data_IF_130735817365
#
_entry.id   IF_130735817365
#
_cell.length_a   1.000
_cell.length_b   1.000
_cell.length_c   1.000
_cell.angle_alpha   90.00
_cell.angle_beta   90.00
_cell.angle_gamma   90.00
#
_symmetry.space_group_name_H-M   'P 1'
#
loop_
_entity.id
_entity.type
_entity.pdbx_description
1 polymer ?
#
# COMPACT_ATOMS: atom_id res chain seq x y z
N UNK A 1 27.27 37.21 -11.27
CA UNK A 1 27.28 35.90 -11.29
C UNK A 1 27.82 35.16 -9.75
N UNK A 2 26.94 35.14 -9.23
CA UNK A 2 26.95 34.87 -7.43
C UNK A 2 27.49 33.52 -6.91
N UNK A 3 28.61 33.29 -7.14
CA UNK A 3 29.03 31.80 -6.63
C UNK A 3 28.49 31.38 -5.02
N UNK A 4 27.66 30.25 -5.41
CA UNK A 4 26.52 30.12 -3.58
C UNK A 4 27.51 28.90 -2.80
N UNK A 5 27.87 29.58 -1.79
CA UNK A 5 28.68 29.38 -0.63
C UNK A 5 28.01 28.03 0.05
N UNK A 6 28.51 26.82 0.27
CA UNK A 6 27.42 25.74 1.16
C UNK A 6 27.11 25.99 2.33
N UNK A 7 27.90 26.96 2.83
CA UNK A 7 28.07 27.13 4.10
C UNK A 7 26.56 27.67 4.97
N UNK A 8 25.63 28.37 4.41
CA UNK A 8 24.49 29.09 4.62
C UNK A 8 23.42 27.95 4.99
N UNK A 9 23.24 26.69 4.66
CA UNK A 9 22.14 26.02 4.96
C UNK A 9 22.29 25.70 6.56
N UNK A 10 23.03 25.98 7.59
CA UNK A 10 23.06 25.28 8.28
C UNK A 10 22.84 25.92 10.07
N UNK A 11 22.56 27.46 9.58
CA UNK A 11 22.62 28.25 10.61
C UNK A 11 21.15 28.84 11.06
N UNK A 12 20.48 28.07 11.34
CA UNK A 12 19.18 27.85 12.10
C UNK A 12 18.93 27.27 13.49
N UNK A 13 19.86 27.77 14.80
CA UNK A 13 19.54 26.85 15.84
C UNK A 13 18.01 26.99 16.52
N UNK A 14 17.26 27.78 16.07
CA UNK A 14 15.80 27.99 16.61
C UNK A 14 14.66 28.42 15.46
N UNK A 15 13.82 27.27 14.87
CA UNK A 15 12.74 28.29 13.79
C UNK A 15 11.52 28.31 14.67
N UNK A 16 11.27 29.38 14.67
CA UNK A 16 9.75 30.33 15.05
C UNK A 16 9.23 29.72 14.00
N UNK A 17 8.16 28.50 14.20
CA UNK A 17 7.41 27.97 12.12
C UNK A 17 6.00 29.55 12.46
N UNK A 18 6.35 29.96 11.68
CA UNK A 18 5.45 30.62 10.96
C UNK A 18 5.49 30.29 9.70
N UNK A 19 6.16 29.72 9.21
CA UNK A 19 5.90 28.83 8.08
C UNK A 19 4.90 27.83 7.29
N UNK A 20 3.82 28.07 6.33
CA UNK A 20 2.39 27.19 6.07
C UNK A 20 3.29 26.15 5.54
N UNK A 21 4.47 25.69 5.05
CA UNK A 21 5.08 24.83 4.46
C UNK A 21 6.02 24.31 4.95
N UNK A 22 5.71 23.18 5.61
CA UNK A 22 7.09 22.48 6.31
C UNK A 22 7.26 21.58 5.23
N UNK A 23 8.87 21.28 5.37
CA UNK A 23 9.55 20.29 4.53
C UNK A 23 9.16 19.30 4.28
N UNK A 24 9.04 18.66 3.56
CA UNK A 24 9.21 17.17 2.88
C UNK A 24 9.68 16.02 3.64
N UNK A 25 10.93 16.66 3.94
CA UNK A 25 11.74 15.34 4.64
C UNK A 25 12.52 16.92 5.89
N UNK A 26 12.60 15.98 6.64
CA UNK A 26 13.06 16.25 7.98
C UNK A 26 14.61 16.21 8.42
N UNK A 27 15.55 15.66 7.75
CA UNK A 27 16.65 15.29 7.80
C UNK A 27 17.48 14.51 6.43
N UNK A 28 18.61 14.72 6.59
CA UNK A 28 19.17 13.49 5.48
C UNK A 28 19.59 12.67 6.35
N UNK A 29 19.59 10.58 5.52
CA UNK A 29 20.02 9.98 6.34
C UNK A 29 21.50 9.91 5.90
N UNK A 30 22.25 9.96 7.51
CA UNK A 30 23.63 9.17 7.23
C UNK A 30 24.16 8.01 5.74
N UNK A 31 24.37 8.43 4.83
CA UNK A 31 25.43 7.00 3.88
C UNK A 31 25.39 6.26 4.88
N UNK A 32 24.99 5.24 4.67
CA UNK A 32 25.50 3.72 5.13
C UNK A 32 26.16 3.04 3.96
N UNK A 33 27.01 2.43 3.91
CA UNK A 33 27.33 0.86 3.38
C UNK A 33 27.88 0.04 3.95
N UNK A 34 28.26 -1.41 3.24
CA UNK A 34 28.42 -2.90 4.06
C UNK A 34 28.55 -3.50 3.05
N UNK A 35 29.41 -4.87 3.65
CA UNK A 35 29.62 -5.65 2.55
C UNK A 35 28.97 -7.30 3.54
N UNK A 36 28.76 -8.35 3.00
CA UNK A 36 28.45 -9.82 3.37
C UNK A 36 28.91 -10.30 2.60
N UNK A 37 29.64 -11.49 3.05
CA UNK A 37 30.05 -13.27 2.81
C UNK A 37 28.87 -13.87 2.32
N UNK A 38 28.96 -14.37 0.92
CA UNK A 38 28.09 -15.36 0.93
C UNK A 38 28.70 -16.39 0.43
N UNK A 39 28.75 -17.35 1.10
CA UNK A 39 28.79 -18.97 0.90
C UNK A 39 28.71 -19.45 -0.65
N UNK A 40 29.32 -20.10 -1.11
CA UNK A 40 28.67 -21.43 -2.29
C UNK A 40 27.84 -21.74 -2.42
N UNK A 41 27.27 -21.85 -3.78
CA UNK A 41 25.78 -22.39 -3.69
C UNK A 41 24.42 -22.01 -2.72
N UNK A 42 24.35 -20.71 -1.81
CA UNK A 42 23.78 -20.30 -1.13
C UNK A 42 23.27 -18.65 -1.14
N UNK A 43 22.14 -18.19 0.08
CA UNK A 43 21.95 -17.11 0.28
C UNK A 43 21.64 -16.83 1.10
N UNK A 44 21.90 -15.41 1.43
CA UNK A 44 22.17 -14.29 2.23
C UNK A 44 21.48 -13.23 2.35
N UNK A 45 20.65 -12.56 3.05
CA UNK A 45 19.73 -11.56 3.36
C UNK A 45 20.89 -10.70 4.09
N UNK A 46 20.55 -9.31 3.60
CA UNK A 46 21.00 -8.00 4.83
C UNK A 46 19.91 -7.21 4.43
N UNK A 47 19.13 -6.69 5.75
CA UNK A 47 18.03 -5.87 6.09
C UNK A 47 18.33 -4.47 6.22
N UNK A 48 17.93 -3.41 5.76
CA UNK A 48 17.81 -2.01 6.15
C UNK A 48 16.53 -1.76 6.53
N UNK A 49 16.38 -1.24 8.17
CA UNK A 49 15.31 -0.76 8.59
C UNK A 49 15.38 0.64 9.23
N UNK A 50 14.71 1.79 8.76
CA UNK A 50 14.30 2.91 9.54
C UNK A 50 14.41 2.49 10.99
N UNK A 51 14.53 3.47 12.35
CA UNK A 51 14.13 3.06 13.48
C UNK A 51 13.16 4.10 13.81
N UNK A 52 12.14 3.27 14.94
CA UNK A 52 10.80 3.15 15.59
C UNK A 52 10.50 4.99 15.16
N UNK A 53 9.25 4.70 14.83
CA UNK A 53 9.06 6.25 14.60
C UNK A 53 9.62 6.73 12.78
N UNK A 54 10.67 6.60 12.33
CA UNK A 54 10.78 7.09 11.49
C UNK A 54 10.09 6.62 9.98
N UNK A 55 9.92 7.71 8.99
CA UNK A 55 9.92 6.94 7.73
C UNK A 55 10.46 7.69 6.85
N UNK A 56 11.59 6.84 5.71
CA UNK A 56 12.75 7.18 4.86
C UNK A 56 12.81 7.26 3.33
N UNK A 57 12.53 7.99 2.71
CA UNK A 57 12.80 7.86 1.27
C UNK A 57 14.17 7.36 1.18
N UNK A 58 14.51 6.05 0.09
CA UNK A 58 15.84 6.05 0.36
C UNK A 58 16.21 5.07 -1.18
N UNK A 59 17.32 5.77 -2.02
CA UNK A 59 18.15 5.14 -2.58
C UNK A 59 19.57 3.90 -2.13
N UNK A 60 18.59 2.79 -2.66
CA UNK A 60 19.47 1.19 -1.88
C UNK A 60 20.48 1.35 -3.75
N UNK A 61 21.66 0.87 -3.30
CA UNK A 61 22.57 0.29 -4.21
C UNK A 61 23.02 -0.96 -3.79
N UNK A 62 22.92 -1.78 -4.51
CA UNK A 62 23.87 -3.54 -4.11
C UNK A 62 24.03 -4.04 -5.24
N UNK A 63 24.91 -4.95 -5.51
CA UNK A 63 25.88 -5.94 -5.90
C UNK A 63 26.41 -7.04 -5.52
N UNK A 64 26.65 -7.81 -6.54
CA UNK A 64 27.38 -9.28 -5.72
C UNK A 64 28.88 -9.48 -6.56
N UNK A 65 29.62 -9.18 -6.17
CA UNK A 65 31.18 -9.20 -6.91
C UNK A 65 31.10 -11.29 -6.92
N UNK A 66 30.48 -11.38 -8.34
CA UNK A 66 30.28 -12.64 -8.43
C UNK A 66 29.78 -12.63 -10.45
N UNK A 67 30.73 -13.63 -11.32
CA UNK A 67 30.73 -13.73 -12.39
C UNK A 67 29.67 -15.01 -12.75
N UNK A 68 30.00 -15.80 -11.79
CA UNK A 68 29.45 -17.19 -11.72
C UNK A 68 27.95 -16.95 -12.25
N UNK A 69 27.29 -18.29 -13.04
CA UNK A 69 25.79 -18.43 -13.40
C UNK A 69 25.40 -19.38 -11.99
N UNK A 70 24.40 -19.23 -11.49
CA UNK A 70 23.52 -19.19 -11.48
C UNK A 70 23.60 -17.79 -10.00
N UNK A 71 24.31 -16.56 -9.91
CA UNK A 71 24.21 -15.98 -9.17
C UNK A 71 23.23 -14.63 -9.69
N UNK A 72 22.89 -13.94 -8.59
CA UNK A 72 21.56 -12.78 -8.62
C UNK A 72 21.43 -11.88 -7.35
N UNK A 73 21.06 -10.70 -7.64
CA UNK A 73 20.33 -9.97 -6.36
C UNK A 73 19.00 -9.77 -6.70
N UNK A 74 18.04 -9.50 -5.35
CA UNK A 74 16.96 -9.28 -5.54
C UNK A 74 16.47 -8.48 -4.40
N UNK A 75 15.71 -7.68 -4.77
CA UNK A 75 15.14 -6.67 -3.72
C UNK A 75 13.59 -6.85 -2.97
N UNK A 76 13.63 -7.37 -1.72
CA UNK A 76 12.48 -7.11 -1.68
C UNK A 76 11.80 -6.87 -0.89
N UNK A 77 10.43 -5.86 -0.68
CA UNK A 77 9.51 -5.45 0.65
C UNK A 77 9.52 -6.27 1.91
N UNK A 78 9.72 -6.20 3.18
CA UNK A 78 9.48 -6.63 4.43
C UNK A 78 9.11 -6.41 5.46
N UNK A 79 8.17 -6.57 5.78
CA UNK A 79 7.25 -6.05 6.92
C UNK A 79 7.43 -6.86 8.27
N UNK A 80 8.36 -8.28 8.60
CA UNK A 80 8.69 -8.88 9.47
C UNK A 80 8.31 -10.31 9.41
N UNK A 81 6.85 -10.19 8.48
CA UNK A 81 6.48 -11.53 8.28
C UNK A 81 6.68 -12.19 7.19
N UNK A 82 6.18 -11.35 6.13
CA UNK A 82 6.27 -11.51 4.48
C UNK A 82 7.26 -10.89 3.41
N UNK A 83 8.07 -11.98 2.89
CA UNK A 83 8.77 -11.07 1.83
C UNK A 83 8.21 -11.07 0.62
N UNK A 84 7.93 -9.78 -0.03
CA UNK A 84 7.70 -9.52 -1.70
C UNK A 84 8.60 -9.18 -2.36
N UNK A 85 8.64 -9.86 -3.29
CA UNK A 85 10.00 -9.61 -4.37
C UNK A 85 9.38 -8.55 -4.63
N UNK A 86 9.61 -7.18 -5.53
CA UNK A 86 9.80 -6.58 -5.70
C UNK A 86 10.15 -6.05 -7.37
N UNK A 87 11.74 -6.36 -7.60
CA UNK A 87 12.65 -6.61 -8.22
C UNK A 87 13.95 -7.50 -7.98
N UNK A 88 14.50 -8.14 -8.99
CA UNK A 88 15.66 -9.16 -9.14
C UNK A 88 16.20 -8.66 -10.59
N UNK A 89 17.44 -9.15 -10.31
CA UNK A 89 18.62 -8.62 -11.71
C UNK A 89 19.40 -10.51 -11.41
N UNK A 90 19.19 -11.39 -12.66
CA UNK A 90 19.33 -12.89 -12.66
C UNK A 90 20.91 -12.36 -13.38
N UNK A 91 21.96 -13.23 -12.92
CA UNK A 91 23.16 -13.35 -14.09
C UNK A 91 22.83 -14.08 -15.23
N UNK A 92 23.08 -13.69 -16.61
CA UNK A 92 23.60 -14.33 -17.92
C UNK A 92 24.92 -13.83 -17.94
N UNK A 93 26.16 -14.55 -18.16
CA UNK A 93 27.41 -14.71 -18.60
C UNK A 93 28.46 -13.43 -18.41
N UNK A 94 28.35 -12.20 -17.75
CA UNK A 94 29.36 -11.01 -18.57
C UNK A 94 29.37 -9.94 -17.60
N UNK A 95 28.27 -9.89 -16.62
CA UNK A 95 28.20 -8.75 -15.97
C UNK A 95 27.46 -8.69 -14.47
N UNK A 96 28.54 -8.56 -13.18
CA UNK A 96 27.93 -8.66 -12.31
C UNK A 96 26.36 -8.35 -11.60
N UNK A 97 25.93 -8.70 -11.14
CA UNK A 97 24.48 -8.73 -10.60
C UNK A 97 24.47 -7.83 -9.87
N UNK A 98 23.79 -6.25 -10.44
CA UNK A 98 23.60 -5.18 -9.46
C UNK A 98 22.09 -4.90 -9.83
N UNK A 99 22.08 -3.85 -8.97
CA UNK A 99 20.61 -3.03 -8.78
C UNK A 99 20.62 -2.07 -7.89
N UNK A 100 19.76 -1.05 -8.45
CA UNK A 100 19.50 0.31 -8.02
C UNK A 100 17.96 0.53 -7.24
N UNK A 101 17.36 0.55 -6.56
CA UNK A 101 16.25 0.84 -5.91
C UNK A 101 15.69 2.29 -5.16
N UNK A 102 15.05 3.17 -5.27
CA UNK A 102 14.19 4.11 -4.67
C UNK A 102 12.86 3.51 -3.96
N UNK A 103 12.84 3.37 -2.45
CA UNK A 103 12.01 3.31 -1.87
C UNK A 103 11.72 4.31 -0.86
N UNK A 104 10.20 3.87 -0.31
CA UNK A 104 10.20 4.92 0.85
C UNK A 104 9.65 3.49 1.85
N UNK A 105 10.73 3.73 3.19
CA UNK A 105 10.46 2.22 3.62
C UNK A 105 10.37 3.49 5.63
N UNK A 106 9.26 1.81 6.23
CA UNK A 106 9.04 2.63 7.54
C UNK A 106 9.62 1.45 8.69
N UNK A 107 9.66 1.91 9.84
CA UNK A 107 9.93 0.99 10.35
C UNK A 107 9.18 -0.44 10.67
N UNK A 108 8.15 -0.10 10.13
CA UNK A 108 7.51 -1.94 9.83
C UNK A 108 7.15 -2.28 9.03
N UNK A 109 7.74 -1.90 7.57
CA UNK A 109 7.67 -1.68 6.10
C UNK A 109 9.51 -1.86 5.83
N UNK A 110 10.63 -2.30 5.50
CA UNK A 110 11.70 -2.44 5.66
C UNK A 110 12.22 -2.77 4.20
N UNK A 111 12.95 -2.73 3.95
CA UNK A 111 13.93 -3.58 2.71
C UNK A 111 14.73 -4.78 3.01
N UNK A 112 14.66 -5.74 2.08
CA UNK A 112 15.29 -6.95 2.48
C UNK A 112 15.72 -7.12 1.09
N UNK A 113 17.48 -7.33 1.31
CA UNK A 113 18.12 -7.30 0.06
C UNK A 113 18.30 -8.79 -0.34
N UNK A 114 18.79 -9.55 -0.99
CA UNK A 114 18.79 -11.01 -1.12
C UNK A 114 19.94 -11.23 -2.16
N UNK A 115 21.59 -11.44 -1.55
CA UNK A 115 22.28 -12.01 -2.44
C UNK A 115 22.19 -13.57 -2.96
N UNK A 116 22.35 -14.51 -3.90
CA UNK A 116 22.50 -15.69 -4.03
C UNK A 116 23.70 -15.93 -4.81
N UNK A 117 24.51 -16.83 -4.19
CA UNK A 117 25.87 -17.18 -5.14
C UNK A 117 25.94 -18.36 -5.82
N UNK A 118 25.92 -18.48 -6.74
CA UNK A 118 25.70 -19.84 -7.73
C UNK A 118 27.12 -20.06 -7.86
N UNK A 119 28.34 -19.53 -7.26
CA UNK A 119 29.62 -20.40 -7.36
C UNK A 119 30.20 -21.41 -6.23
N UNK A 120 30.62 -22.27 -6.14
CA UNK A 120 31.37 -23.11 -5.27
C UNK A 120 31.96 -22.67 -3.57
N UNK A 121 33.04 -21.33 -4.89
CA UNK A 121 33.45 -20.36 -3.69
C UNK A 121 32.69 -19.51 -2.73
N UNK A 122 33.13 -18.60 -1.68
CA UNK A 122 31.89 -17.87 -1.51
C UNK A 122 32.65 -16.29 -1.70
N UNK A 123 31.83 -15.37 -2.33
CA UNK A 123 31.77 -14.45 -2.70
C UNK A 123 30.93 -13.04 -2.13
N UNK A 124 31.67 -12.09 -2.28
CA UNK A 124 30.79 -10.53 -1.31
C UNK A 124 30.04 -10.18 -2.03
N UNK A 125 28.87 -9.87 -1.47
CA UNK A 125 27.71 -8.95 -1.45
C UNK A 125 28.29 -7.53 -1.24
N UNK A 126 27.92 -6.92 -1.83
CA UNK A 126 27.89 -4.91 -1.00
C UNK A 126 26.68 -4.43 -1.74
N UNK A 127 26.77 -3.43 -0.20
CA UNK A 127 25.25 -2.71 -0.75
C UNK A 127 25.63 -1.43 0.17
N UNK A 128 24.85 -0.51 -0.70
CA UNK A 128 25.09 0.83 0.41
C UNK A 128 23.65 1.48 -0.24
N UNK A 129 23.44 2.78 0.89
CA UNK A 129 21.83 3.33 0.81
C UNK A 129 22.18 4.84 1.49
N UNK A 130 21.26 5.79 0.85
CA UNK A 130 21.12 7.25 0.94
C UNK A 130 19.70 7.62 1.26
N UNK A 131 19.68 8.66 1.51
CA UNK A 131 18.24 9.25 1.64
C UNK A 131 18.09 10.01 2.59
N UNK A 132 16.58 10.45 2.61
CA UNK A 132 16.00 11.30 3.84
C UNK A 132 15.16 10.68 4.42
N UNK A 133 15.09 11.11 5.86
CA UNK A 133 13.63 10.94 7.14
C UNK A 133 12.86 12.31 6.04
N UNK A 134 11.66 11.38 6.08
CA UNK A 134 10.82 12.07 5.69
C UNK A 134 10.24 12.46 7.35
N UNK A 135 9.46 14.09 7.31
CA UNK A 135 8.90 14.18 8.80
C UNK A 135 7.85 13.26 9.10
N UNK A 136 7.10 13.41 9.90
CA UNK A 136 5.82 12.59 10.41
C UNK A 136 5.10 12.26 9.52
N UNK A 137 4.18 11.92 9.18
CA UNK A 137 3.39 12.08 7.59
C UNK A 137 2.14 13.14 8.72
N UNK A 138 2.11 13.98 8.43
CA UNK A 138 0.85 14.96 8.53
C UNK A 138 0.00 15.13 7.14
N UNK A 139 0.59 14.60 5.85
CA UNK A 139 -0.45 14.09 4.88
C UNK A 139 -1.83 13.78 5.52
N UNK A 140 -2.72 14.68 6.12
CA UNK A 140 -4.17 14.68 5.54
C UNK A 140 -4.04 14.20 3.70
N UNK A 141 -4.46 13.52 3.11
CA UNK A 141 -5.00 13.44 1.59
C UNK A 141 -5.60 14.18 1.16
N UNK A 142 -4.83 15.47 0.80
CA UNK A 142 -5.43 16.99 0.20
C UNK A 142 -5.62 16.45 -1.36
N UNK A 143 -7.03 15.94 -1.23
CA UNK A 143 -7.41 16.19 -2.79
C UNK A 143 -7.43 17.09 -3.69
N UNK A 144 -6.37 16.87 -4.85
CA UNK A 144 -6.48 17.40 -6.07
C UNK A 144 -7.16 18.20 -6.69
N UNK A 145 -8.22 19.13 -5.98
CA UNK A 145 -9.06 19.51 -7.02
C UNK A 145 -9.14 20.17 -8.33
N UNK A 146 -7.63 20.66 -8.51
CA UNK A 146 -7.06 20.56 -9.91
C UNK A 146 -7.05 19.32 -10.84
N UNK A 147 -7.69 18.10 -10.67
CA UNK A 147 -7.97 17.14 -11.65
C UNK A 147 -9.92 16.77 -12.11
N UNK A 148 -10.05 18.11 -12.62
CA UNK A 148 -11.18 18.46 -13.24
C UNK A 148 -11.50 16.89 -14.32
N UNK A 149 -12.87 16.62 -13.85
CA UNK A 149 -13.42 15.54 -12.81
C UNK A 149 -12.87 14.47 -13.19
N UNK A 150 -11.80 14.06 -11.82
CA UNK A 150 -11.86 12.53 -12.20
C UNK A 150 -13.05 12.13 -11.35
N UNK A 151 -13.35 10.71 -12.34
CA UNK A 151 -14.54 10.02 -11.89
C UNK A 151 -14.45 9.53 -10.26
N UNK A 152 -15.04 9.99 -9.36
CA UNK A 152 -14.73 9.40 -8.15
C UNK A 152 -15.41 8.56 -8.13
N UNK A 153 -14.85 7.20 -7.32
CA UNK A 153 -15.33 5.91 -6.97
C UNK A 153 -16.63 5.76 -6.65
N UNK A 154 -17.68 6.84 -6.09
CA UNK A 154 -18.57 6.81 -4.97
C UNK A 154 -19.05 8.52 -5.04
N UNK A 155 -21.04 8.48 -5.91
CA UNK A 155 -21.23 9.61 -6.31
C UNK A 155 -22.89 9.44 -5.56
N UNK A 156 -23.40 10.49 -4.85
CA UNK A 156 -24.78 10.27 -4.78
C UNK A 156 -25.54 9.89 -5.89
N UNK A 157 -26.83 9.02 -5.76
CA UNK A 157 -27.61 8.63 -6.94
C UNK A 157 -28.74 9.30 -6.73
N UNK A 158 -29.83 10.04 -7.92
CA UNK A 158 -31.24 10.56 -8.05
C UNK A 158 -31.79 8.97 -8.61
N UNK A 159 -31.30 8.20 -8.61
CA UNK A 159 -32.19 6.53 -9.39
C UNK A 159 -32.87 6.15 -8.04
N UNK A 160 -33.88 5.33 -8.48
CA UNK A 160 -34.67 5.03 -7.78
C UNK A 160 -33.85 3.00 -7.64
N UNK A 161 -33.79 2.30 -6.07
CA UNK A 161 -33.57 1.11 -6.30
C UNK A 161 -35.39 0.32 -6.56
N UNK A 162 -34.73 -1.19 -6.88
CA UNK A 162 -35.74 -2.05 -7.12
C UNK A 162 -36.75 -1.81 -5.66
N UNK A 163 -38.34 -1.84 -5.97
CA UNK A 163 -39.26 -2.55 -5.28
C UNK A 163 -38.91 -3.15 -3.93
N UNK A 164 -38.15 -3.86 -4.31
CA UNK A 164 -38.21 -5.38 -3.06
C UNK A 164 -37.01 -4.87 -1.89
N UNK A 165 -35.94 -4.03 -2.71
CA UNK A 165 -34.90 -3.20 -1.61
C UNK A 165 -35.22 -1.77 -1.85
N UNK A 166 -36.03 -1.26 -2.18
CA UNK A 166 -36.58 0.49 -2.17
C UNK A 166 -36.09 0.66 -0.93
N UNK A 167 -36.48 0.20 0.64
CA UNK A 167 -36.32 0.43 2.00
C UNK A 167 -35.15 0.95 2.24
N UNK A 168 -33.87 0.19 1.15
CA UNK A 168 -32.62 0.42 1.14
C UNK A 168 -32.48 2.06 0.72
N UNK A 169 -32.97 2.43 0.13
CA UNK A 169 -32.55 4.04 -0.58
C UNK A 169 -31.56 4.87 -0.20
N UNK A 170 -31.52 4.62 0.99
CA UNK A 170 -30.87 5.40 2.07
C UNK A 170 -29.07 5.16 2.22
N UNK A 171 -28.87 3.63 1.43
CA UNK A 171 -27.76 3.20 1.34
C UNK A 171 -27.29 3.34 0.28
N UNK A 172 -28.26 3.77 -1.07
CA UNK A 172 -27.62 3.71 -2.53
C UNK A 172 -27.03 4.51 -3.16
N UNK A 173 -26.11 4.50 -3.77
CA UNK A 173 -25.02 5.31 -4.41
C UNK A 173 -24.86 4.48 -5.41
N UNK A 174 -24.22 5.73 -6.80
CA UNK A 174 -23.72 5.22 -8.18
C UNK A 174 -22.06 4.79 -7.66
N UNK A 175 -21.42 4.02 -8.32
CA UNK A 175 -19.95 3.20 -7.94
C UNK A 175 -19.52 3.52 -9.55
N UNK A 176 -18.28 3.62 -9.35
CA UNK A 176 -17.38 3.30 -10.65
C UNK A 176 -16.94 1.94 -10.85
N UNK A 177 -16.93 1.37 -12.08
CA UNK A 177 -16.33 -0.16 -11.94
C UNK A 177 -16.99 -1.25 -11.17
N UNK A 178 -18.29 -0.71 -10.79
CA UNK A 178 -18.83 -1.83 -9.71
C UNK A 178 -19.50 -3.38 -10.75
N UNK A 179 -19.92 -2.94 -11.88
CA UNK A 179 -20.10 -4.10 -12.69
C UNK A 179 -18.65 -4.43 -13.28
N UNK A 180 -18.71 -5.94 -13.19
CA UNK A 180 -17.37 -6.71 -13.88
C UNK A 180 -17.20 -6.11 -15.66
N UNK A 181 -18.47 -6.38 -15.93
CA UNK A 181 -18.44 -6.29 -17.61
C UNK A 181 -18.43 -4.32 -18.08
N UNK A 182 -18.77 -3.49 -16.89
CA UNK A 182 -18.53 -2.35 -17.92
C UNK A 182 -17.63 -1.49 -16.13
N UNK A 183 -16.70 -1.98 -15.96
CA UNK A 183 -15.64 -0.87 -15.47
C UNK A 183 -15.39 0.29 -15.41
N UNK A 184 -15.54 0.77 -16.62
CA UNK A 184 -15.58 2.17 -17.11
C UNK A 184 -17.14 3.21 -16.73
N UNK A 185 -18.22 2.28 -16.28
CA UNK A 185 -19.31 2.93 -16.19
C UNK A 185 -19.74 2.77 -14.75
N UNK A 186 -20.53 3.80 -14.67
CA UNK A 186 -21.60 3.96 -12.94
C UNK A 186 -22.63 2.93 -12.71
N UNK A 187 -22.87 2.16 -11.88
CA UNK A 187 -23.64 0.91 -11.58
C UNK A 187 -24.42 1.46 -10.31
N UNK A 188 -25.72 0.93 -10.15
CA UNK A 188 -26.59 2.02 -8.67
C UNK A 188 -26.10 0.69 -8.04
N UNK A 189 -25.83 0.92 -6.58
CA UNK A 189 -24.81 0.07 -6.10
C UNK A 189 -25.68 0.67 -4.08
N UNK A 190 -25.72 -0.96 -3.76
CA UNK A 190 -26.19 -0.50 -2.26
C UNK A 190 -24.91 -0.94 -0.79
N UNK A 191 -24.83 0.02 -0.27
CA UNK A 191 -23.68 0.00 0.74
C UNK A 191 -24.22 -1.08 1.94
N UNK A 192 -23.65 -2.21 1.95
CA UNK A 192 -23.37 -2.80 3.23
C UNK A 192 -23.06 -2.96 4.35
N UNK A 193 -21.27 -2.16 4.35
CA UNK A 193 -20.35 -1.91 5.27
C UNK A 193 -19.68 -0.60 4.80
N UNK A 194 -19.62 0.17 5.21
CA UNK A 194 -18.50 1.47 5.10
C UNK A 194 -17.42 1.47 6.03
N UNK A 195 -16.41 1.91 5.52
CA UNK A 195 -15.26 2.17 5.99
C UNK A 195 -14.98 1.74 7.70
N UNK A 196 -15.23 0.18 7.59
CA UNK A 196 -15.41 -0.34 8.61
C UNK A 196 -13.92 -1.13 8.56
N UNK A 197 -13.35 -0.70 10.33
CA UNK A 197 -11.65 -1.10 10.49
C UNK A 197 -11.82 -2.69 10.23
N UNK A 198 -10.36 -3.03 9.54
CA UNK A 198 -10.04 -4.85 9.27
C UNK A 198 -9.00 -4.47 10.57
N UNK A 199 -7.98 -3.71 10.58
CA UNK A 199 -6.81 -3.80 11.29
C UNK A 199 -6.52 -2.61 11.68
N UNK A 200 -6.13 -2.43 13.08
CA UNK A 200 -5.66 -1.29 13.26
C UNK A 200 -3.96 -1.34 13.29
N UNK A 201 -2.93 -0.15 13.37
CA UNK A 201 -1.75 -0.41 14.03
C UNK A 201 -2.14 -0.51 15.48
N UNK A 202 -1.41 -1.54 16.54
CA UNK A 202 -1.28 -1.57 17.87
C UNK A 202 -0.82 -0.73 18.50
N UNK A 203 0.08 -0.11 18.14
CA UNK A 203 0.81 1.30 19.13
C UNK A 203 -0.05 2.74 18.96
N UNK A 204 -0.68 2.91 17.73
CA UNK A 204 -1.32 3.83 17.42
C UNK A 204 -2.86 3.94 17.79
N UNK A 205 -3.55 2.66 17.51
CA UNK A 205 -4.70 2.26 17.19
C UNK A 205 -5.42 2.78 16.06
N UNK A 206 -4.22 3.67 14.85
CA UNK A 206 -4.76 3.93 13.91
C UNK A 206 -5.28 2.87 12.77
N UNK A 207 -6.66 3.17 12.24
CA UNK A 207 -6.97 2.05 11.12
C UNK A 207 -6.08 2.18 10.02
N UNK A 208 -5.37 0.44 9.65
CA UNK A 208 -4.34 0.74 8.56
C UNK A 208 -5.04 0.31 7.63
N UNK A 209 -6.37 -0.87 7.81
CA UNK A 209 -7.22 -1.54 6.45
C UNK A 209 -8.60 -1.33 7.07
N UNK A 210 -9.35 -0.86 5.95
CA UNK A 210 -11.06 -0.57 5.93
C UNK A 210 -11.51 -1.35 4.73
N UNK A 211 -12.64 -1.69 5.24
CA UNK A 211 -13.50 -2.93 4.05
C UNK A 211 -14.54 -1.51 3.89
N UNK A 212 -14.97 -1.24 2.62
CA UNK A 212 -16.25 -0.94 2.09
C UNK A 212 -16.70 -1.78 1.56
N UNK A 213 -17.90 -2.73 1.58
CA UNK A 213 -18.40 -3.81 0.73
C UNK A 213 -19.66 -3.38 0.40
N UNK A 214 -19.92 -3.22 -0.96
CA UNK A 214 -20.81 -2.92 -1.95
C UNK A 214 -21.30 -3.78 -2.52
N UNK A 215 -22.82 -4.22 -2.99
CA UNK A 215 -23.34 -4.94 -4.40
C UNK A 215 -24.35 -4.37 -5.29
N UNK A 216 -24.18 -4.57 -6.32
CA UNK A 216 -24.80 -4.17 -7.42
C UNK A 216 -26.35 -4.11 -6.94
N UNK A 217 -27.35 -3.25 -7.20
CA UNK A 217 -28.78 -2.84 -6.77
C UNK A 217 -29.75 -4.48 -7.47
N UNK A 218 -29.16 -4.71 -8.86
CA UNK A 218 -29.98 -5.74 -9.48
C UNK A 218 -29.64 -6.99 -8.99
N UNK A 219 -28.12 -7.22 -8.66
CA UNK A 219 -27.82 -8.32 -8.20
C UNK A 219 -28.66 -8.72 -6.60
N UNK A 220 -28.30 -7.56 -5.76
CA UNK A 220 -29.03 -7.84 -4.58
C UNK A 220 -30.40 -7.99 -4.45
N UNK A 221 -31.28 -7.25 -5.69
CA UNK A 221 -32.72 -7.25 -6.04
C UNK A 221 -32.55 -9.03 -6.12
N UNK A 222 -32.24 -9.78 -7.04
CA UNK A 222 -32.42 -11.01 -6.77
C UNK A 222 -32.06 -11.95 -6.07
N UNK A 223 -30.99 -11.51 -4.92
CA UNK A 223 -30.90 -12.41 -3.90
C UNK A 223 -31.68 -12.46 -2.98
N UNK A 224 -32.28 -11.25 -2.90
CA UNK A 224 -33.34 -10.92 -1.84
C UNK A 224 -34.94 -11.72 -2.04
N UNK A 225 -35.03 -11.59 -3.48
CA UNK A 225 -35.93 -12.66 -3.78
C UNK A 225 -35.57 -14.31 -3.40
N UNK A 226 -34.70 -14.70 -3.72
CA UNK A 226 -34.24 -15.80 -3.70
C UNK A 226 -34.56 -16.10 -2.07
N UNK A 227 -33.58 -15.47 -1.45
CA UNK A 227 -34.05 -15.55 0.15
C UNK A 227 -35.85 -15.65 0.59
N UNK A 228 -36.37 -14.75 0.00
CA UNK A 228 -38.30 -15.07 0.23
C UNK A 228 -38.46 -16.12 -0.57
N UNK A 229 -37.91 -16.37 -1.42
CA UNK A 229 -38.37 -18.11 -1.99
C UNK A 229 -37.47 -19.22 -1.54
N UNK A 230 -37.14 -19.30 -0.69
CA UNK A 230 -35.99 -20.10 0.29
C UNK A 230 -35.65 -20.96 -1.05
N UNK A 231 -34.94 -20.29 -1.68
CA UNK A 231 -34.35 -20.95 -2.93
C UNK A 231 -32.73 -20.56 -2.71
N UNK A 232 -32.22 -20.06 -1.80
CA UNK A 232 -30.75 -19.87 -1.52
C UNK A 232 -31.03 -19.47 0.04
N UNK A 233 -30.06 -19.96 0.40
CA UNK A 233 -29.77 -19.53 2.07
C UNK A 233 -28.81 -18.10 2.64
N UNK A 234 -29.81 -17.44 3.37
CA UNK A 234 -28.77 -16.07 3.85
C UNK A 234 -27.66 -16.72 4.16
N UNK A 235 -27.71 -17.65 5.31
CA UNK A 235 -26.62 -18.07 6.31
C UNK A 235 -25.18 -18.72 5.35
N UNK A 236 -25.46 -19.34 4.00
CA UNK A 236 -24.53 -20.13 3.08
C UNK A 236 -24.19 -19.02 2.45
N UNK A 237 -24.30 -18.19 1.87
CA UNK A 237 -24.10 -17.09 1.17
C UNK A 237 -23.41 -15.60 1.62
N UNK A 238 -23.60 -15.87 3.20
CA UNK A 238 -22.34 -14.61 4.35
C UNK A 238 -23.66 -13.36 4.32
N UNK A 239 -24.64 -13.47 3.63
CA UNK A 239 -25.62 -12.38 3.56
C UNK A 239 -26.47 -12.41 5.01
N UNK A 240 -27.13 -13.09 5.70
CA UNK A 240 -27.61 -13.29 7.57
C UNK A 240 -27.48 -11.93 8.10
N UNK A 241 -26.02 -11.92 8.38
CA UNK A 241 -25.60 -10.74 9.12
C UNK A 241 -26.14 -9.57 8.27
N UNK A 242 -25.97 -9.04 7.53
CA UNK A 242 -26.71 -7.51 7.09
C UNK A 242 -28.41 -7.40 6.78
N UNK A 243 -28.77 -8.33 6.64
CA UNK A 243 -30.10 -9.18 6.81
C UNK A 243 -30.64 -8.58 8.34
N UNK A 244 -29.92 -9.20 9.53
CA UNK A 244 -29.88 -9.08 10.38
C UNK A 244 -30.10 -7.34 11.00
N UNK A 245 -28.77 -6.70 10.41
CA UNK A 245 -28.84 -5.63 10.69
C UNK A 245 -29.97 -4.70 10.34
N UNK A 246 -30.23 -4.46 8.86
CA UNK A 246 -31.41 -4.35 8.27
C UNK A 246 -32.25 -4.13 9.25
N UNK A 247 -32.58 -5.63 10.13
CA UNK A 247 -33.93 -5.98 10.53
C UNK A 247 -33.93 -5.19 11.64
N UNK A 248 -32.63 -5.27 12.43
CA UNK A 248 -32.48 -4.46 13.74
C UNK A 248 -32.75 -2.84 13.53
N UNK A 249 -32.89 -2.57 12.11
CA UNK A 249 -32.61 -1.13 11.89
C UNK A 249 -34.38 -0.18 11.35
N UNK A 250 -35.04 -1.59 11.72
CA UNK A 250 -36.68 -1.53 10.70
C UNK A 250 -37.03 -1.74 9.66
N UNK A 251 -35.91 -2.48 8.86
CA UNK A 251 -36.02 -2.66 7.48
C UNK A 251 -36.02 -4.21 7.23
N UNK A 252 -37.23 -4.35 6.60
CA UNK A 252 -37.62 -6.11 6.78
C UNK A 252 -37.33 -6.07 5.26
N UNK A 253 -36.67 -6.78 4.32
CA UNK A 253 -36.62 -7.47 3.29
C UNK A 253 -36.86 -8.71 3.05
N UNK A 254 -36.91 -9.72 3.82
CA UNK A 254 -36.88 -11.05 3.85
C UNK A 254 -38.34 -11.24 5.06
#
# INVERSE_FOLDING_TARGET
>A
MSIWHPSAVWKYPERTLTQEKFPFWSSIITQSHGEVSVDGESMTYVTIQPPSGETWLVWIDFLMASSASPSHVRYYQFDGTVRILHRGTDFNASVEPHLGVLKILTHSLYASLRFYNGDTNPMTGYYGYSGFKLSRPLWTPKREDSLAPARVWKKPTTKSLPENIKPLQKYAYEFLGLSPNKPNEYALGVILEEDKVLAVDPETNFPVERLTAVVEAETLSNLIKQFKEGTLSPEETGYRKYLDKWESEGIRLV
#
